data_IF_612168912084
#
_entry.id   IF_612168912084
#
_cell.length_a   1.000
_cell.length_b   1.000
_cell.length_c   1.000
_cell.angle_alpha   90.00
_cell.angle_beta   90.00
_cell.angle_gamma   90.00
#
_symmetry.space_group_name_H-M   'P 1'
#
loop_
_entity.id
_entity.type
_entity.pdbx_description
1 polymer ?
#
# COMPACT_ATOMS: atom_id res chain seq x y z
N UNK A 1 21.43 -19.76 28.21
CA UNK A 1 20.33 -19.67 26.75
C UNK A 1 19.28 -18.47 26.58
N UNK A 2 19.86 -17.57 25.74
CA UNK A 2 18.40 -16.57 24.79
C UNK A 2 17.80 -17.28 24.75
N UNK A 3 16.43 -16.73 25.09
CA UNK A 3 14.79 -17.26 24.75
C UNK A 3 14.46 -16.82 23.55
N UNK A 4 14.00 -18.26 22.79
CA UNK A 4 13.81 -18.07 21.40
C UNK A 4 12.73 -16.85 20.95
N UNK A 5 12.73 -16.03 20.36
CA UNK A 5 11.79 -15.16 20.06
C UNK A 5 10.38 -15.68 19.50
N UNK A 6 9.32 -15.96 20.12
CA UNK A 6 8.22 -16.53 19.18
C UNK A 6 7.34 -15.84 18.01
N UNK A 7 7.33 -16.31 16.70
CA UNK A 7 7.82 -16.13 15.71
C UNK A 7 6.30 -16.48 15.21
N UNK A 8 5.62 -15.47 14.51
CA UNK A 8 4.04 -16.45 13.63
C UNK A 8 4.03 -16.09 12.38
N UNK A 9 4.16 -16.89 11.32
CA UNK A 9 4.21 -16.62 10.18
C UNK A 9 2.52 -16.47 9.64
N UNK A 10 2.11 -15.44 9.79
CA UNK A 10 1.04 -15.86 8.98
C UNK A 10 0.46 -15.89 7.11
N UNK A 11 0.37 -16.93 6.75
CA UNK A 11 0.14 -16.92 5.25
C UNK A 11 -0.75 -17.34 4.84
N UNK A 12 -0.94 -16.53 3.62
CA UNK A 12 -2.50 -17.04 2.34
C UNK A 12 -2.28 -17.69 1.21
N UNK A 13 -2.60 -19.30 1.46
CA UNK A 13 -2.38 -20.76 0.74
C UNK A 13 -2.74 -20.28 -0.37
N UNK A 14 -3.41 -19.42 -0.84
CA UNK A 14 -4.01 -19.04 -2.06
C UNK A 14 -3.23 -17.70 -3.07
N UNK A 15 -2.24 -17.39 -2.14
CA UNK A 15 -1.56 -15.98 -2.96
C UNK A 15 -0.81 -16.28 -4.21
N UNK A 16 -0.69 -15.49 -5.53
CA UNK A 16 -0.07 -16.17 -6.83
C UNK A 16 1.47 -16.79 -6.51
N UNK A 17 2.47 -16.69 -5.84
CA UNK A 17 3.50 -17.23 -5.76
C UNK A 17 3.61 -18.73 -4.73
N UNK A 18 2.32 -18.75 -3.38
CA UNK A 18 1.86 -19.63 -2.81
C UNK A 18 2.27 -21.15 -3.31
N UNK A 19 1.17 -21.81 -4.07
CA UNK A 19 1.30 -23.00 -4.69
C UNK A 19 1.95 -24.53 -3.71
N UNK A 20 2.30 -25.27 -4.45
CA UNK A 20 2.83 -26.28 -3.55
C UNK A 20 4.52 -25.72 -3.00
N UNK A 21 5.28 -24.95 -4.63
CA UNK A 21 6.40 -24.99 -4.60
C UNK A 21 6.56 -23.81 -3.36
N UNK A 22 5.73 -22.86 -3.52
CA UNK A 22 5.64 -21.35 -2.39
C UNK A 22 5.92 -22.32 -1.08
N UNK A 23 4.84 -22.88 -0.44
CA UNK A 23 4.71 -23.75 0.72
C UNK A 23 6.12 -24.28 0.99
N UNK A 24 6.61 -24.86 -0.08
CA UNK A 24 7.79 -25.67 0.26
C UNK A 24 8.81 -24.47 0.49
N UNK A 25 9.03 -23.21 -0.14
CA UNK A 25 9.92 -22.28 0.08
C UNK A 25 9.40 -21.19 1.88
N UNK A 26 8.16 -21.49 1.71
CA UNK A 26 7.89 -20.77 2.83
C UNK A 26 8.70 -21.80 4.13
N UNK A 27 8.35 -22.93 4.50
CA UNK A 27 8.96 -24.45 5.14
C UNK A 27 10.37 -23.77 5.53
N UNK A 28 11.37 -23.75 4.08
CA UNK A 28 12.52 -23.60 3.79
C UNK A 28 13.12 -22.07 4.67
N UNK A 29 12.38 -21.15 4.35
CA UNK A 29 12.13 -20.07 5.68
C UNK A 29 12.48 -20.21 6.80
N UNK A 30 11.16 -20.79 6.99
CA UNK A 30 10.92 -20.95 8.40
C UNK A 30 11.83 -22.08 9.15
N UNK A 31 12.33 -22.73 8.79
CA UNK A 31 13.77 -23.38 9.19
C UNK A 31 14.71 -22.20 9.39
N UNK A 32 15.10 -21.79 8.20
CA UNK A 32 16.36 -20.49 8.50
C UNK A 32 16.20 -19.67 9.47
N UNK A 33 14.92 -19.56 9.94
CA UNK A 33 14.25 -18.57 11.37
C UNK A 33 14.46 -19.07 12.26
N UNK A 34 14.04 -20.38 11.89
CA UNK A 34 14.69 -21.40 13.67
C UNK A 34 16.37 -21.57 14.24
N UNK A 35 16.47 -21.42 12.97
CA UNK A 35 18.30 -21.45 13.10
C UNK A 35 19.02 -19.91 13.88
N UNK A 36 18.31 -18.90 12.93
CA UNK A 36 18.02 -17.56 13.40
C UNK A 36 17.69 -17.58 15.12
N UNK A 37 17.12 -18.56 15.57
CA UNK A 37 16.53 -18.18 16.94
C UNK A 37 15.55 -17.85 17.56
N UNK A 38 14.79 -18.00 16.36
CA UNK A 38 13.31 -18.10 16.12
C UNK A 38 12.34 -19.34 16.77
N UNK A 39 11.15 -19.03 17.56
CA UNK A 39 10.44 -20.27 17.77
C UNK A 39 9.20 -19.97 16.79
N UNK A 40 9.51 -20.44 15.09
CA UNK A 40 8.43 -20.12 14.19
C UNK A 40 7.42 -21.02 14.11
N UNK A 41 5.98 -20.50 13.96
CA UNK A 41 4.56 -21.34 13.69
C UNK A 41 4.17 -20.74 12.23
N UNK A 42 3.82 -21.64 11.58
CA UNK A 42 3.13 -21.60 10.29
C UNK A 42 1.41 -21.43 10.41
N UNK A 43 0.73 -20.09 10.04
CA UNK A 43 -0.57 -19.87 10.15
C UNK A 43 -1.11 -19.54 9.45
N UNK A 44 -1.73 -20.83 8.39
CA UNK A 44 -2.87 -20.37 7.10
C UNK A 44 -3.69 -19.52 7.49
N UNK A 45 -4.68 -18.27 6.15
CA UNK A 45 -5.56 -17.62 6.43
C UNK A 45 -6.89 -18.85 5.85
N UNK A 46 -7.38 -18.34 6.72
CA UNK A 46 -9.09 -19.32 5.74
C UNK A 46 -9.79 -18.66 4.81
N UNK A 47 -9.73 -17.52 4.46
CA UNK A 47 -10.21 -16.97 3.64
C UNK A 47 -9.79 -15.31 3.85
N UNK A 48 -10.39 -14.21 2.61
CA UNK A 48 -10.40 -12.88 2.90
C UNK A 48 -10.75 -12.34 3.80
N UNK A 49 -9.97 -11.23 4.95
CA UNK A 49 -10.91 -10.49 6.15
C UNK A 49 -10.51 -11.80 7.08
N UNK A 50 -9.53 -12.92 7.07
CA UNK A 50 -9.72 -13.28 8.23
C UNK A 50 -7.85 -13.18 8.83
N UNK A 51 -6.69 -12.74 8.36
CA UNK A 51 -5.77 -12.74 8.21
C UNK A 51 -5.57 -11.60 9.80
N UNK A 52 -5.91 -10.23 9.85
CA UNK A 52 -6.17 -9.41 10.64
C UNK A 52 -6.82 -10.43 12.23
N UNK A 53 -7.53 -10.74 12.04
CA UNK A 53 -8.21 -11.41 13.69
C UNK A 53 -7.01 -12.81 13.77
N UNK A 54 -6.33 -13.25 12.86
CA UNK A 54 -5.48 -14.30 13.00
C UNK A 54 -4.45 -13.64 13.62
N UNK A 55 -3.79 -12.52 13.04
CA UNK A 55 -3.17 -11.68 13.86
C UNK A 55 -3.25 -10.97 15.69
N UNK A 56 -3.79 -10.54 15.33
CA UNK A 56 -4.57 -10.10 16.72
C UNK A 56 -4.73 -11.29 17.94
N UNK A 57 -5.05 -12.43 17.55
CA UNK A 57 -5.14 -13.87 18.33
C UNK A 57 -3.82 -13.87 18.88
N UNK A 58 -3.09 -14.18 17.79
CA UNK A 58 -1.35 -14.29 18.15
C UNK A 58 -0.44 -13.29 18.96
N UNK A 59 -1.21 -12.24 18.78
CA UNK A 59 -0.37 -11.01 19.84
C UNK A 59 -0.78 -11.39 20.82
N UNK A 60 -1.84 -11.69 21.04
CA UNK A 60 -3.10 -11.84 22.92
C UNK A 60 -2.26 -13.32 23.23
N UNK A 61 -2.03 -14.57 22.33
CA UNK A 61 -0.97 -15.66 22.94
C UNK A 61 0.21 -15.08 22.56
N UNK A 62 0.63 -14.13 23.03
CA UNK A 62 2.10 -13.96 23.29
C UNK A 62 2.91 -14.16 21.77
N UNK A 63 2.64 -13.60 20.75
CA UNK A 63 3.55 -13.35 19.52
C UNK A 63 4.42 -12.00 20.19
N UNK A 64 6.26 -12.59 19.78
CA UNK A 64 7.10 -11.18 19.58
C UNK A 64 7.50 -10.44 17.91
N UNK A 65 7.31 -11.33 17.25
CA UNK A 65 7.28 -11.20 15.77
C UNK A 65 5.86 -11.67 15.11
N UNK A 66 5.35 -11.03 14.18
CA UNK A 66 4.57 -11.42 12.97
C UNK A 66 5.03 -11.03 11.65
N UNK A 67 5.26 -12.22 11.13
CA UNK A 67 5.62 -12.24 9.58
C UNK A 67 4.44 -12.66 8.53
N UNK A 68 4.14 -11.38 7.66
CA UNK A 68 3.15 -11.92 6.88
C UNK A 68 3.65 -12.22 5.47
N UNK A 69 3.49 -13.34 4.98
CA UNK A 69 3.57 -14.39 3.70
C UNK A 69 2.31 -13.97 2.88
N UNK A 70 1.95 -13.22 2.20
CA UNK A 70 1.16 -13.32 1.54
C UNK A 70 1.43 -11.73 0.05
N UNK A 71 0.49 -11.43 -0.96
CA UNK A 71 0.02 -9.98 -1.23
C UNK A 71 -0.09 -9.40 -0.32
N UNK A 72 -0.03 -7.88 -1.03
CA UNK A 72 -0.68 -6.96 -0.38
C UNK A 72 -1.79 -6.38 0.28
N UNK A 73 -2.84 -7.18 -0.33
CA UNK A 73 -4.18 -7.20 0.73
C UNK A 73 -4.17 -8.20 1.60
N UNK A 74 -3.04 -9.09 1.79
CA UNK A 74 -3.15 -9.70 2.66
C UNK A 74 -2.21 -9.54 3.96
N UNK A 75 -1.03 -9.01 3.52
CA UNK A 75 0.01 -8.12 4.48
C UNK A 75 -0.65 -6.57 4.97
N UNK A 76 -1.75 -6.17 4.42
CA UNK A 76 -2.91 -5.12 4.98
C UNK A 76 -3.75 -5.69 5.93
N UNK A 77 -4.25 -6.33 5.55
CA UNK A 77 -5.45 -7.01 6.78
C UNK A 77 -4.43 -7.41 7.66
N UNK A 78 -3.35 -8.02 7.84
CA UNK A 78 -2.33 -8.59 8.94
C UNK A 78 -2.18 -7.13 9.41
N UNK A 79 -1.65 -6.12 8.96
CA UNK A 79 -1.02 -4.75 9.55
C UNK A 79 -2.10 -3.88 10.21
N UNK A 80 -3.78 -4.46 9.50
CA UNK A 80 -4.92 -3.88 10.39
C UNK A 80 -4.92 -4.58 11.99
N UNK A 81 -4.35 -6.00 12.65
CA UNK A 81 -4.21 -6.59 12.74
C UNK A 81 -3.37 -6.36 14.10
N UNK A 82 -2.32 -5.82 13.79
CA UNK A 82 -0.86 -5.64 14.36
C UNK A 82 -1.51 -4.26 14.30
N UNK A 83 -1.56 -3.34 14.06
CA UNK A 83 -1.76 -2.09 13.93
C UNK A 83 -2.05 -0.98 15.91
N UNK A 84 -1.20 -0.70 15.92
CA UNK A 84 -1.47 0.21 17.84
C UNK A 84 -0.42 -1.15 18.59
N UNK A 85 -0.35 -2.01 18.35
CA UNK A 85 0.98 -2.72 18.87
C UNK A 85 2.16 -2.67 18.74
N UNK A 86 2.81 -3.35 19.86
CA UNK A 86 4.61 -3.23 20.27
C UNK A 86 5.10 -4.10 19.37
N UNK A 87 4.21 -5.33 18.92
CA UNK A 87 4.91 -6.29 18.35
C UNK A 87 5.35 -5.92 16.73
N UNK A 88 6.31 -6.21 15.89
CA UNK A 88 6.94 -5.51 14.71
C UNK A 88 6.49 -6.37 13.97
N UNK A 89 5.88 -5.95 12.67
CA UNK A 89 5.28 -7.13 11.22
C UNK A 89 6.81 -7.07 10.44
N UNK A 90 6.80 -8.34 10.04
CA UNK A 90 7.57 -8.17 9.07
C UNK A 90 7.18 -8.96 7.27
N UNK A 91 7.88 -8.64 6.22
CA UNK A 91 7.06 -9.46 5.31
C UNK A 91 7.65 -10.30 4.61
N UNK A 92 7.20 -11.80 4.44
CA UNK A 92 7.46 -12.36 3.23
C UNK A 92 6.75 -12.40 1.90
N UNK A 93 7.47 -11.45 0.85
CA UNK A 93 6.52 -11.08 -0.52
C UNK A 93 6.31 -12.97 -1.25
N UNK A 94 4.81 -12.87 -1.39
CA UNK A 94 4.39 -14.02 -2.02
C UNK A 94 2.97 -13.55 -2.91
N UNK A 95 2.71 -12.48 -3.36
CA UNK A 95 1.94 -12.03 -4.09
C UNK A 95 2.49 -11.55 -5.46
N UNK A 96 1.54 -11.25 -6.03
CA UNK A 96 1.91 -11.08 -7.48
C UNK A 96 2.48 -10.04 -7.83
N UNK A 97 1.89 -8.63 -7.40
CA UNK A 97 2.58 -7.31 -6.98
C UNK A 97 3.52 -6.87 -6.31
N UNK A 98 3.17 -7.39 -4.83
CA UNK A 98 4.27 -6.96 -3.74
C UNK A 98 4.81 -5.63 -3.68
N UNK A 99 3.99 -4.57 -3.88
CA UNK A 99 4.29 -2.99 -3.89
C UNK A 99 5.12 -2.68 -2.52
N UNK A 100 4.47 -3.23 -1.80
CA UNK A 100 4.86 -3.02 -0.16
C UNK A 100 6.69 -3.45 -0.15
N UNK A 101 6.77 -4.56 -0.80
CA UNK A 101 8.20 -5.19 -0.73
C UNK A 101 9.01 -4.69 -1.56
N UNK A 102 8.58 -4.40 -2.78
CA UNK A 102 9.34 -3.46 -4.11
C UNK A 102 9.80 -2.54 -3.55
N UNK A 103 8.59 -1.44 -2.67
CA UNK A 103 8.97 -0.31 -2.08
C UNK A 103 10.35 -0.15 -1.19
N UNK A 104 10.61 -1.07 -0.49
CA UNK A 104 11.60 -1.05 0.77
C UNK A 104 12.58 -1.88 0.17
N UNK A 105 12.71 -2.39 -0.54
CA UNK A 105 14.15 -2.81 -1.98
C UNK A 105 14.47 -4.52 -1.43
N UNK A 106 12.95 -5.34 -0.99
CA UNK A 106 13.61 -6.43 -0.46
C UNK A 106 13.29 -7.47 -1.68
N UNK A 107 12.40 -7.20 -2.50
CA UNK A 107 12.17 -7.98 -3.69
C UNK A 107 11.43 -8.86 -3.56
N UNK A 108 11.06 -10.03 -4.32
CA UNK A 108 9.94 -10.55 -4.56
C UNK A 108 10.11 -12.26 -4.42
N UNK A 109 11.18 -12.39 -3.37
CA UNK A 109 11.69 -13.63 -2.90
C UNK A 109 11.55 -14.29 -1.86
N UNK A 110 10.63 -15.10 -1.16
CA UNK A 110 10.31 -15.24 0.63
C UNK A 110 11.35 -15.49 0.68
N UNK A 111 12.56 -16.24 0.11
CA UNK A 111 14.01 -16.72 1.10
C UNK A 111 14.58 -15.01 1.22
N UNK A 112 14.76 -14.58 0.00
CA UNK A 112 15.66 -12.98 0.16
C UNK A 112 14.91 -12.54 1.20
N UNK A 113 14.08 -12.39 1.23
CA UNK A 113 13.13 -11.80 2.25
C UNK A 113 13.64 -11.91 3.70
N UNK A 114 13.20 -13.19 4.25
CA UNK A 114 13.56 -13.94 5.00
C UNK A 114 14.96 -14.32 5.95
N UNK A 115 16.16 -14.07 4.88
CA UNK A 115 17.39 -13.92 4.70
C UNK A 115 17.93 -12.66 5.10
N UNK A 116 17.20 -11.90 5.05
CA UNK A 116 16.98 -9.73 5.21
C UNK A 116 16.69 -9.73 6.43
N UNK A 117 15.89 -10.05 7.14
CA UNK A 117 15.59 -9.73 8.40
C UNK A 117 16.25 -9.56 9.61
N UNK A 118 17.26 -10.00 9.51
CA UNK A 118 18.47 -9.71 10.59
C UNK A 118 18.57 -8.36 10.17
N UNK A 119 18.74 -8.08 9.19
CA UNK A 119 19.31 -6.56 9.02
C UNK A 119 18.20 -5.56 8.58
N UNK A 120 16.94 -6.01 8.93
CA UNK A 120 16.08 -4.82 9.13
C UNK A 120 15.75 -4.13 10.62
N UNK A 121 15.34 -2.93 10.99
CA UNK A 121 15.59 -2.44 11.72
C UNK A 121 13.78 -1.95 12.23
N UNK A 122 13.19 -2.51 13.34
CA UNK A 122 11.72 -2.26 14.02
C UNK A 122 11.48 -0.44 13.96
N UNK A 123 11.26 0.04 12.84
CA UNK A 123 10.91 1.10 13.10
C UNK A 123 9.44 1.91 13.12
N UNK A 124 9.15 2.31 13.79
CA UNK A 124 7.32 2.91 14.14
C UNK A 124 6.86 3.67 12.52
N UNK A 125 5.88 3.29 12.31
CA UNK A 125 5.73 4.40 10.77
C UNK A 125 3.95 4.48 11.08
N UNK A 126 3.82 5.53 10.43
CA UNK A 126 2.34 5.92 10.10
C UNK A 126 1.31 5.08 9.09
N UNK A 127 0.15 5.05 9.50
CA UNK A 127 -0.89 4.60 8.71
C UNK A 127 -1.70 5.53 7.92
N UNK A 128 -2.23 4.99 6.80
CA UNK A 128 -3.68 6.16 6.08
C UNK A 128 -4.56 5.43 6.73
N UNK A 129 -5.58 5.84 7.22
CA UNK A 129 -6.68 5.72 8.01
C UNK A 129 -8.25 6.55 6.86
N UNK A 130 -8.84 5.49 5.98
CA UNK A 130 -10.01 6.00 5.51
C UNK A 130 -11.35 6.12 6.01
N UNK A 131 -12.33 6.93 5.85
CA UNK A 131 -13.37 6.65 6.56
C UNK A 131 -13.93 7.28 5.29
N UNK A 132 -15.22 5.83 5.14
CA UNK A 132 -15.90 6.53 4.65
C UNK A 132 -17.65 6.89 5.18
N UNK A 133 -18.16 7.79 4.52
CA UNK A 133 -19.54 9.18 5.72
C UNK A 133 -20.72 8.06 4.76
N UNK A 134 -20.37 7.29 4.27
CA UNK A 134 -22.24 6.61 3.19
C UNK A 134 -22.34 5.46 4.63
N UNK A 135 -23.61 5.21 5.01
CA UNK A 135 -24.54 4.39 5.43
C UNK A 135 -23.43 3.88 6.68
N UNK A 136 -23.28 2.65 7.39
CA UNK A 136 -22.40 2.00 8.74
C UNK A 136 -21.15 2.81 8.05
N UNK A 137 -20.76 3.85 8.97
CA UNK A 137 -19.95 4.26 8.59
C UNK A 137 -18.46 3.17 8.88
N UNK A 138 -17.33 2.63 7.58
CA UNK A 138 -16.25 1.89 7.69
C UNK A 138 -15.36 2.75 7.68
N UNK A 139 -14.41 2.31 8.55
CA UNK A 139 -13.21 2.78 8.63
C UNK A 139 -12.22 1.59 8.64
N UNK A 140 -11.23 1.95 7.51
CA UNK A 140 -10.23 1.32 7.11
C UNK A 140 -8.77 1.64 7.30
N UNK A 141 -7.53 0.85 7.93
CA UNK A 141 -6.34 1.45 7.48
C UNK A 141 -5.46 0.90 6.63
N UNK A 142 -4.66 1.36 6.03
CA UNK A 142 -3.45 0.78 5.04
C UNK A 142 -2.07 1.40 5.05
N UNK A 143 -1.54 0.67 4.43
CA UNK A 143 -0.14 1.06 4.20
C UNK A 143 0.13 1.51 2.97
N UNK A 144 -0.10 1.58 1.94
CA UNK A 144 0.24 2.14 0.78
C UNK A 144 -0.39 2.98 -0.09
N UNK A 145 -1.75 3.18 -0.27
CA UNK A 145 -2.71 4.06 -1.44
C UNK A 145 -4.34 3.97 -1.08
N UNK A 146 -4.67 5.28 -0.88
CA UNK A 146 -6.04 5.33 -1.65
C UNK A 146 -6.16 5.82 -2.84
N UNK A 147 -6.70 5.04 -3.70
CA UNK A 147 -7.40 5.76 -5.12
C UNK A 147 -8.42 5.30 -5.07
N UNK A 148 -9.48 7.43 -6.12
CA UNK A 148 -10.59 7.47 -6.02
C UNK A 148 -11.13 7.73 -7.10
N UNK A 149 -12.21 7.67 -7.86
CA UNK A 149 -12.60 7.28 -8.90
C UNK A 149 -12.11 6.53 -9.91
N UNK A 150 -11.73 7.20 -11.40
CA UNK A 150 -10.88 6.35 -12.31
C UNK A 150 -10.49 5.03 -11.66
N UNK A 151 -9.57 4.71 -10.98
CA UNK A 151 -8.30 3.72 -10.40
C UNK A 151 -9.79 2.45 -9.61
N UNK A 152 -10.24 3.57 -8.57
CA UNK A 152 -11.64 2.68 -7.84
C UNK A 152 -12.55 2.07 -8.65
N UNK A 153 -12.59 2.55 -9.66
CA UNK A 153 -13.73 2.18 -10.67
C UNK A 153 -13.13 0.77 -11.44
N UNK A 154 -11.63 1.34 -11.81
CA UNK A 154 -10.76 -0.08 -12.54
C UNK A 154 -11.24 -1.14 -11.28
N UNK A 155 -10.55 -0.75 -10.21
CA UNK A 155 -10.68 -2.22 -9.72
C UNK A 155 -12.12 -2.56 -8.92
N UNK A 156 -13.17 -1.76 -8.92
CA UNK A 156 -14.42 -2.40 -8.69
C UNK A 156 -15.06 -3.29 -10.00
N UNK A 157 -14.61 -2.66 -10.69
CA UNK A 157 -15.32 -3.55 -12.64
C UNK A 157 -14.21 -5.04 -13.04
N UNK A 158 -12.91 -5.20 -12.00
CA UNK A 158 -11.95 -6.06 -12.70
C UNK A 158 -12.95 -7.48 -11.77
N UNK A 159 -13.24 -8.52 -12.39
CA UNK A 159 -13.69 -9.81 -11.66
C UNK A 159 -12.37 -10.34 -11.00
N UNK A 160 -12.65 -10.93 -10.33
CA UNK A 160 -11.73 -11.94 -8.91
C UNK A 160 -11.06 -12.82 -9.81
N UNK A 161 -11.00 -13.54 -10.75
CA UNK A 161 -10.85 -14.28 -11.31
C UNK A 161 -9.60 -13.76 -12.75
N UNK A 162 -9.80 -12.79 -13.39
CA UNK A 162 -9.48 -12.48 -14.30
C UNK A 162 -8.49 -11.67 -13.69
N UNK A 163 -8.60 -10.45 -12.11
CA UNK A 163 -7.36 -10.26 -11.50
C UNK A 163 -6.20 -11.55 -11.17
N UNK A 164 -6.73 -12.60 -10.45
CA UNK A 164 -5.85 -13.86 -10.65
C UNK A 164 -5.05 -14.27 -11.42
N UNK A 165 -5.62 -14.73 -13.12
CA UNK A 165 -5.35 -14.45 -14.57
C UNK A 165 -4.45 -13.69 -14.90
N UNK A 166 -4.47 -12.68 -14.65
CA UNK A 166 -3.73 -11.43 -15.55
C UNK A 166 -2.91 -10.52 -14.32
N UNK A 167 -3.05 -10.11 -13.46
CA UNK A 167 -1.99 -9.52 -12.53
C UNK A 167 -2.16 -8.30 -12.78
N UNK A 168 -1.15 -7.53 -12.91
CA UNK A 168 -0.64 -6.52 -13.60
C UNK A 168 -1.87 -5.45 -14.37
N UNK A 169 -1.45 -7.28 -15.58
CA UNK A 169 -1.80 -6.66 -17.12
C UNK A 169 -3.46 -6.54 -16.81
N UNK A 170 -4.41 -7.05 -15.90
CA UNK A 170 -6.04 -6.52 -15.42
C UNK A 170 -6.07 -5.09 -15.30
N UNK A 171 -4.97 -4.23 -14.46
CA UNK A 171 -5.70 -2.97 -14.46
C UNK A 171 -5.07 -2.20 -15.66
N UNK A 172 -4.38 -2.54 -16.91
CA UNK A 172 -4.30 -1.78 -17.54
C UNK A 172 -5.18 -2.66 -18.77
N UNK A 173 -5.84 -3.61 -18.74
CA UNK A 173 -7.16 -3.37 -19.75
C UNK A 173 -8.22 -3.31 -19.44
N UNK A 174 -8.57 -2.70 -17.49
CA UNK A 174 -9.31 -2.43 -17.32
C UNK A 174 -9.28 -0.60 -17.42
N UNK A 175 -8.12 -0.32 -17.58
CA UNK A 175 -7.95 1.59 -17.85
C UNK A 175 -7.93 1.61 -19.21
N UNK A 176 -7.70 0.52 -20.63
CA UNK A 176 -7.97 0.87 -21.65
C UNK A 176 -9.66 1.04 -21.78
N UNK A 177 -10.39 0.10 -21.56
CA UNK A 177 -11.80 -0.31 -21.48
C UNK A 177 -12.60 1.24 -21.33
N UNK A 178 -12.02 2.13 -20.75
CA UNK A 178 -12.41 3.25 -20.22
C UNK A 178 -12.16 4.60 -21.43
N UNK A 179 -11.65 3.98 -22.36
CA UNK A 179 -11.28 5.36 -23.41
C UNK A 179 -12.46 5.60 -24.29
N UNK A 180 -12.40 7.01 -24.52
CA UNK A 180 -13.34 6.99 -24.94
C UNK A 180 -14.42 7.75 -24.43
N UNK A 181 -14.51 7.23 -23.27
CA UNK A 181 -15.56 7.63 -21.95
C UNK A 181 -15.61 9.08 -21.51
N UNK A 182 -16.38 9.70 -21.19
CA UNK A 182 -16.37 10.70 -20.04
C UNK A 182 -16.14 10.51 -18.50
N UNK A 183 -15.19 10.60 -17.82
CA UNK A 183 -15.23 10.51 -16.55
C UNK A 183 -16.04 11.17 -15.26
N UNK A 184 -16.25 10.31 -14.37
CA UNK A 184 -16.64 11.62 -13.82
C UNK A 184 -15.72 12.60 -12.80
N UNK A 185 -16.05 13.68 -12.21
CA UNK A 185 -15.26 14.48 -11.44
C UNK A 185 -15.88 14.38 -10.32
N UNK A 186 -15.01 14.58 -9.31
CA UNK A 186 -15.68 14.98 -7.69
C UNK A 186 -14.65 16.09 -7.18
N UNK A 187 -15.06 16.18 -5.85
CA UNK A 187 -14.11 17.19 -5.21
C UNK A 187 -13.49 17.35 -4.43
N UNK A 188 -11.72 17.38 -4.03
CA UNK A 188 -10.77 16.88 -2.94
C UNK A 188 -11.10 18.38 -2.82
N UNK A 189 -11.06 18.71 -1.22
CA UNK A 189 -11.02 19.23 0.07
C UNK A 189 -9.38 19.06 0.49
N UNK A 190 -8.70 19.82 0.06
CA UNK A 190 -6.67 19.26 0.55
C UNK A 190 -6.60 20.66 0.54
N UNK A 191 -5.41 21.17 2.07
CA UNK A 191 -4.77 22.27 2.64
C UNK A 191 -5.23 23.10 2.50
N UNK A 192 -6.59 23.22 2.37
CA UNK A 192 -7.71 24.66 2.39
C UNK A 192 -8.25 24.70 0.73
N UNK A 193 -7.36 24.28 0.24
CA UNK A 193 -7.96 24.27 -1.23
C UNK A 193 -8.39 23.02 -2.22
N UNK A 194 -10.08 23.97 -2.75
CA UNK A 194 -10.87 22.65 -3.53
C UNK A 194 -10.64 22.65 -5.25
N UNK A 195 -10.03 21.43 -5.20
CA UNK A 195 -9.93 20.59 -6.78
C UNK A 195 -10.40 19.67 -7.29
N UNK A 196 -10.68 20.06 -8.57
CA UNK A 196 -12.07 19.04 -9.02
C UNK A 196 -11.16 18.18 -10.00
N UNK A 197 -11.35 16.75 -9.81
CA UNK A 197 -10.37 16.11 -10.70
C UNK A 197 -11.60 14.77 -10.59
N UNK A 198 -10.75 14.00 -11.78
CA UNK A 198 -11.54 12.57 -11.74
C UNK A 198 -10.87 11.13 -11.47
N UNK A 199 -9.48 11.47 -11.09
CA UNK A 199 -8.55 10.65 -10.24
C UNK A 199 -7.89 11.02 -9.35
N UNK A 200 -7.99 10.49 -7.90
CA UNK A 200 -7.24 11.19 -7.23
C UNK A 200 -6.14 9.83 -6.28
N UNK A 201 -5.03 10.09 -6.17
CA UNK A 201 -4.03 8.60 -5.88
C UNK A 201 -3.81 9.51 -4.38
N UNK A 202 -4.23 8.89 -3.42
CA UNK A 202 -3.19 9.39 -1.83
C UNK A 202 -2.42 8.44 -1.45
N UNK A 203 -1.15 8.70 -1.39
CA UNK A 203 -0.29 7.86 -1.41
C UNK A 203 0.83 7.85 -0.19
N UNK A 204 1.26 6.71 0.14
CA UNK A 204 2.59 6.80 1.41
C UNK A 204 3.69 5.96 0.35
N UNK A 205 3.51 5.50 -0.29
CA UNK A 205 4.45 4.99 -1.21
C UNK A 205 4.87 5.15 -2.29
N UNK A 206 6.13 5.29 -3.02
CA UNK A 206 6.40 5.96 -4.52
C UNK A 206 5.68 4.99 -5.71
N UNK A 207 6.03 3.81 -5.48
CA UNK A 207 5.17 2.64 -6.47
C UNK A 207 3.99 2.41 -6.69
N UNK A 208 3.26 2.67 -7.84
CA UNK A 208 2.10 2.28 -7.55
C UNK A 208 1.84 1.08 -9.08
N UNK A 209 0.95 -0.12 -8.41
CA UNK A 209 0.89 -1.05 -9.23
C UNK A 209 1.81 -2.66 -9.78
N UNK A 210 3.03 -1.54 -8.90
CA UNK A 210 4.07 -2.61 -9.05
C UNK A 210 5.37 -1.94 -9.51
N UNK A 211 5.42 -1.56 -10.79
CA UNK A 211 6.85 -0.55 -11.35
C UNK A 211 6.91 0.84 -12.13
N UNK A 212 5.37 1.49 -11.65
CA UNK A 212 5.18 2.69 -11.90
C UNK A 212 5.08 3.59 -10.91
N UNK A 213 5.72 4.50 -10.96
CA UNK A 213 6.13 5.67 -9.35
C UNK A 213 5.14 6.88 -10.18
N UNK A 214 4.36 6.95 -9.11
CA UNK A 214 2.94 8.21 -9.77
C UNK A 214 3.76 9.38 -8.35
N UNK A 215 3.60 8.84 -7.33
CA UNK A 215 4.49 9.37 -5.92
C UNK A 215 5.74 9.23 -5.69
N UNK A 216 6.04 10.44 -5.89
CA UNK A 216 7.79 10.73 -6.68
C UNK A 216 8.69 11.02 -4.89
N UNK A 217 7.90 11.61 -4.33
CA UNK A 217 8.41 12.50 -3.20
C UNK A 217 7.68 12.16 -2.11
N UNK A 218 7.32 10.43 -1.58
CA UNK A 218 6.88 9.97 -0.55
C UNK A 218 7.68 9.00 0.21
N UNK A 219 7.77 8.60 1.17
CA UNK A 219 8.46 7.32 1.69
C UNK A 219 7.70 6.69 2.87
N UNK A 220 7.82 5.50 2.99
CA UNK A 220 7.05 4.71 4.31
C UNK A 220 7.06 5.55 5.38
N UNK A 221 7.84 6.27 5.72
CA UNK A 221 8.88 7.00 6.84
C UNK A 221 8.45 8.41 7.04
N UNK A 222 7.53 9.03 6.18
CA UNK A 222 6.48 10.19 6.01
C UNK A 222 5.45 9.98 7.01
N UNK A 223 5.18 11.01 8.04
CA UNK A 223 3.60 11.62 8.43
C UNK A 223 2.49 12.43 7.41
N UNK A 224 2.93 12.28 5.95
CA UNK A 224 2.12 13.05 5.40
C UNK A 224 1.71 11.88 4.18
N UNK A 225 1.05 12.06 3.24
CA UNK A 225 0.55 11.32 2.23
C UNK A 225 1.01 12.37 0.80
N UNK A 226 1.60 11.83 -0.58
CA UNK A 226 1.41 12.49 -1.49
C UNK A 226 0.07 12.47 -1.82
N UNK A 227 -0.40 13.27 -1.99
CA UNK A 227 -1.60 12.98 -2.86
C UNK A 227 -1.71 13.98 -4.43
N UNK A 228 -1.83 13.13 -5.39
CA UNK A 228 -1.81 13.18 -6.67
C UNK A 228 -2.63 13.13 -7.62
N UNK A 229 -3.32 14.53 -7.86
CA UNK A 229 -4.70 14.95 -8.62
C UNK A 229 -4.32 14.96 -9.86
N UNK A 230 -5.97 14.31 -10.57
CA UNK A 230 -5.90 13.94 -12.53
C UNK A 230 -6.86 15.07 -12.42
N UNK A 231 -6.83 16.15 -13.33
CA UNK A 231 -8.12 16.73 -13.61
C UNK A 231 -8.59 16.45 -15.13
N UNK A 232 -10.02 16.81 -15.24
CA UNK A 232 -10.40 16.90 -16.44
C UNK A 232 -11.37 15.35 -16.55
N UNK A 233 -12.19 15.54 -17.92
CA UNK A 233 -13.44 14.10 -18.06
C UNK A 233 -13.07 13.32 -19.07
N UNK A 234 -11.72 13.74 -19.68
CA UNK A 234 -11.41 13.28 -21.23
C UNK A 234 -10.35 11.89 -20.80
N UNK A 235 -10.93 10.87 -21.02
CA UNK A 235 -10.21 9.44 -20.94
C UNK A 235 -8.83 9.40 -22.08
N UNK A 236 -9.00 10.27 -22.88
CA UNK A 236 -7.71 10.53 -23.83
C UNK A 236 -6.75 11.60 -23.18
N UNK A 237 -7.07 12.19 -22.18
CA UNK A 237 -5.96 12.96 -21.35
C UNK A 237 -5.19 12.21 -20.68
N UNK A 238 -6.07 11.17 -19.89
CA UNK A 238 -5.51 10.24 -19.32
C UNK A 238 -4.42 9.48 -19.59
N UNK A 239 -4.55 9.36 -21.17
CA UNK A 239 -3.50 8.59 -21.74
C UNK A 239 -2.21 9.30 -22.27
N UNK A 240 -2.27 10.79 -21.92
CA UNK A 240 -0.94 11.79 -21.73
C UNK A 240 -0.24 11.78 -20.37
N UNK A 241 -1.39 11.72 -19.04
CA UNK A 241 -1.02 11.40 -18.03
C UNK A 241 0.09 10.27 -17.42
N UNK A 242 -0.35 8.91 -18.18
CA UNK A 242 0.13 7.52 -18.03
C UNK A 242 1.15 7.95 -19.08
N UNK A 243 1.51 8.48 -19.99
CA UNK A 243 3.14 8.61 -20.54
C UNK A 243 4.03 9.32 -19.73
N UNK A 244 3.49 10.00 -19.49
CA UNK A 244 3.78 11.21 -18.47
C UNK A 244 4.50 10.65 -16.90
N UNK A 245 3.59 9.75 -16.81
CA UNK A 245 4.46 8.42 -15.00
C UNK A 245 5.19 7.90 -15.67
N UNK A 246 5.03 7.11 -16.84
CA UNK A 246 6.01 5.96 -17.47
C UNK A 246 7.49 6.94 -17.80
N UNK A 247 7.66 8.09 -18.16
CA UNK A 247 8.97 8.94 -18.08
C UNK A 247 9.24 9.39 -17.09
N UNK A 248 8.54 9.02 -15.87
CA UNK A 248 8.82 10.15 -14.26
C UNK A 248 8.61 11.62 -14.10
N UNK A 249 7.71 12.12 -14.99
CA UNK A 249 7.82 13.71 -15.40
C UNK A 249 6.43 13.50 -14.97
N UNK A 250 5.80 14.39 -13.74
CA UNK A 250 4.53 14.75 -13.57
C UNK A 250 4.49 15.93 -13.33
N UNK A 251 5.61 16.94 -12.23
CA UNK A 251 5.62 18.01 -11.83
C UNK A 251 5.78 18.38 -12.94
N UNK A 252 4.89 19.86 -13.04
CA UNK A 252 4.33 21.46 -13.82
C UNK A 252 3.41 19.97 -15.10
N UNK A 253 3.13 19.36 -15.15
CA UNK A 253 2.12 19.15 -16.37
C UNK A 253 0.74 19.82 -15.97
N UNK A 254 0.46 20.16 -16.51
CA UNK A 254 -1.18 21.30 -16.87
C UNK A 254 -2.32 19.86 -16.74
N UNK A 255 -3.33 20.01 -15.38
CA UNK A 255 -3.99 19.50 -14.71
C UNK A 255 -3.82 17.98 -14.19
N UNK A 256 -2.44 18.08 -13.88
CA UNK A 256 -1.66 17.30 -12.67
C UNK A 256 -1.17 18.38 -11.42
N UNK A 257 -1.98 18.29 -10.17
CA UNK A 257 -1.77 18.58 -9.35
C UNK A 257 -0.87 17.43 -8.39
N UNK A 258 0.39 17.80 -7.67
CA UNK A 258 1.06 16.82 -6.36
C UNK A 258 1.05 18.01 -5.33
N UNK A 259 0.18 17.19 -4.20
CA UNK A 259 0.38 18.30 -2.99
C UNK A 259 0.70 17.20 -1.53
N UNK A 260 1.23 17.67 -1.12
CA UNK A 260 1.90 17.04 0.28
C UNK A 260 0.83 17.25 1.91
N UNK A 261 0.24 16.55 2.05
CA UNK A 261 -0.71 16.42 3.30
C UNK A 261 -0.91 15.31 4.35
N UNK A 262 -1.19 16.03 5.80
CA UNK A 262 -1.87 14.85 6.59
C UNK A 262 -3.22 14.39 6.55
N UNK A 263 -4.29 15.11 5.55
CA UNK A 263 -5.45 14.86 5.47
C UNK A 263 -5.93 15.10 4.03
N UNK A 264 -6.99 14.61 3.85
CA UNK A 264 -7.90 14.80 2.58
C UNK A 264 -9.35 14.70 3.32
N UNK A 265 -10.28 15.49 2.43
CA UNK A 265 -11.63 15.35 2.71
C UNK A 265 -12.34 15.14 1.08
N UNK A 266 -13.16 14.33 0.96
CA UNK A 266 -13.70 14.45 -0.14
C UNK A 266 -15.11 14.08 0.13
N UNK A 267 -16.30 15.44 -0.26
CA UNK A 267 -17.68 15.74 0.25
C UNK A 267 -18.06 14.29 -1.00
N UNK A 268 -17.62 13.96 -1.90
CA UNK A 268 -19.49 13.61 -2.48
C UNK A 268 -20.30 14.64 -3.22
N UNK A 269 -20.69 13.43 -4.26
CA UNK A 269 -21.61 14.53 -4.74
C UNK A 269 -23.23 13.26 -4.56
N UNK A 270 -24.32 14.17 -4.58
CA UNK A 270 -25.49 13.45 -4.27
C UNK A 270 -26.14 12.16 -5.50
N UNK A 271 -25.33 12.62 -6.77
CA UNK A 271 -25.95 12.04 -7.90
C UNK A 271 -25.52 11.25 -8.68
N UNK A 272 -24.00 10.88 -8.04
CA UNK A 272 -23.11 9.96 -8.56
C UNK A 272 -22.35 9.63 -7.21
N UNK A 273 -22.28 7.99 -7.82
CA UNK A 273 -20.97 7.13 -6.90
C UNK A 273 -19.86 7.30 -7.60
N UNK A 274 -18.56 7.88 -6.88
CA UNK A 274 -17.42 7.87 -6.62
C UNK A 274 -16.86 6.85 -5.94
N UNK A 275 -16.21 5.68 -6.40
CA UNK A 275 -15.69 4.67 -5.53
C UNK A 275 -14.38 4.85 -5.14
N UNK A 276 -13.97 3.93 -4.17
CA UNK A 276 -12.83 4.22 -3.40
C UNK A 276 -11.95 3.13 -3.54
N UNK A 277 -10.74 2.35 -3.57
CA UNK A 277 -10.07 1.43 -3.21
C UNK A 277 -9.26 1.86 -2.32
N UNK A 278 -8.54 0.89 -1.32
CA UNK A 278 -7.33 0.69 -0.25
C UNK A 278 -6.28 -0.29 -0.75
N UNK A 279 -5.36 -0.25 -1.27
CA UNK A 279 -4.28 -1.43 -1.53
C UNK A 279 -4.66 -1.94 -2.65
N UNK A 280 -5.42 -1.82 -3.35
CA UNK A 280 -5.71 -2.41 -4.51
C UNK A 280 -6.91 -3.14 -4.14
N UNK A 281 -8.31 -3.28 -2.92
CA UNK A 281 -9.45 -3.35 -3.03
C UNK A 281 -10.10 -2.61 -2.94
N UNK A 282 -11.67 -3.24 -2.83
CA UNK A 282 -12.48 -1.93 -3.03
C UNK A 282 -13.20 -1.75 -1.46
N UNK A 283 -13.22 -0.55 -1.38
CA UNK A 283 -13.63 0.34 0.41
C UNK A 283 -14.91 1.05 0.62
N UNK A 284 -15.29 1.30 -0.60
CA UNK A 284 -16.35 1.67 -0.51
C UNK A 284 -16.96 2.89 -1.35
N UNK A 285 -17.69 4.08 -1.53
CA UNK A 285 -17.73 5.40 -2.47
C UNK A 285 -17.58 6.57 -1.68
N UNK A 286 -17.86 7.63 -2.26
CA UNK A 286 -17.80 8.63 -1.41
C UNK A 286 -19.35 8.88 -0.86
N UNK A 287 -19.55 10.03 -0.01
CA UNK A 287 -18.48 11.19 0.98
C UNK A 287 -17.42 10.21 1.80
N UNK A 288 -15.79 10.93 1.87
CA UNK A 288 -15.13 10.02 2.14
C UNK A 288 -13.99 10.87 3.07
N UNK A 289 -13.33 10.84 4.14
CA UNK A 289 -12.16 11.28 4.59
C UNK A 289 -10.66 10.27 4.50
N UNK A 290 -9.50 10.68 4.71
CA UNK A 290 -8.24 9.64 4.64
C UNK A 290 -7.68 10.77 5.80
N UNK A 291 -6.42 10.08 6.78
CA UNK A 291 -6.13 10.95 7.24
C UNK A 291 -4.85 10.22 7.80
N UNK A 292 -3.73 10.68 8.24
CA UNK A 292 -2.78 10.27 8.75
C UNK A 292 -2.88 9.71 10.28
N UNK A 293 -2.19 8.64 10.45
CA UNK A 293 -2.95 8.22 11.69
C UNK A 293 -1.05 7.65 12.40
N UNK A 294 -0.33 8.79 13.13
CA UNK A 294 0.91 8.71 13.52
C UNK A 294 1.19 7.35 14.27
N UNK A 295 2.59 6.84 14.15
CA UNK A 295 2.84 5.56 14.99
C UNK A 295 1.81 4.91 15.49
N UNK A 296 1.42 3.92 14.06
CA UNK A 296 0.21 2.95 13.92
C UNK A 296 0.87 1.56 13.99
N UNK A 297 2.10 1.58 13.00
CA UNK A 297 2.41 0.06 12.90
C UNK A 297 4.31 0.09 13.56
N UNK A 298 4.75 -0.92 13.48
CA UNK A 298 6.14 -1.24 13.89
C UNK A 298 6.19 -1.94 12.82
N UNK A 299 7.04 -1.78 11.43
CA UNK A 299 7.30 -2.67 10.75
C UNK A 299 9.08 -2.74 10.41
N UNK A 300 9.32 -3.87 10.38
CA UNK A 300 10.75 -4.61 10.11
C UNK A 300 11.05 -3.86 8.68
N UNK A 301 11.87 -2.76 8.97
CA UNK A 301 12.50 -2.08 7.59
C UNK A 301 14.13 -2.33 7.28
N UNK A 302 14.45 -2.66 6.15
CA UNK A 302 16.04 -2.95 5.78
C UNK A 302 16.53 -1.28 6.22
N UNK A 303 17.96 -1.33 6.53
CA UNK A 303 18.39 -0.19 7.04
C UNK A 303 18.61 0.38 6.15
N UNK A 304 18.85 -0.21 4.42
CA UNK A 304 19.38 0.38 3.28
C UNK A 304 17.91 1.52 2.91
N UNK A 305 17.42 0.98 3.25
CA UNK A 305 15.26 1.75 2.62
C UNK A 305 15.57 2.85 3.43
N UNK A 306 15.67 3.19 5.02
CA UNK A 306 15.70 4.36 5.89
C UNK A 306 16.73 5.40 6.07
N UNK A 307 18.36 4.72 5.22
CA UNK A 307 19.48 5.48 5.15
C UNK A 307 19.45 6.27 3.78
N UNK A 308 18.72 5.50 2.63
CA UNK A 308 18.46 6.41 1.78
C UNK A 308 16.85 7.64 1.44
N UNK A 309 16.11 7.29 2.43
CA UNK A 309 15.31 8.13 2.48
C UNK A 309 15.87 9.13 3.49
N UNK A 310 15.79 9.05 4.50
CA UNK A 310 17.02 9.91 5.63
C UNK A 310 17.89 10.78 4.90
N UNK A 311 18.53 10.59 3.70
CA UNK A 311 19.68 11.15 3.20
C UNK A 311 18.70 12.33 1.90
N UNK A 312 17.96 11.80 1.50
CA UNK A 312 16.78 12.68 0.41
C UNK A 312 16.17 13.35 1.09
N UNK A 313 15.62 13.49 1.96
CA UNK A 313 15.00 14.39 4.04
C UNK A 313 15.55 15.39 3.73
N UNK A 314 16.87 15.21 3.78
CA UNK A 314 17.89 16.32 5.04
C UNK A 314 18.34 17.09 3.51
N UNK A 315 18.47 16.36 2.00
CA UNK A 315 19.05 17.06 0.85
C UNK A 315 17.49 18.06 0.67
N UNK A 316 16.57 17.71 0.62
CA UNK A 316 15.14 19.13 0.26
C UNK A 316 14.68 19.83 1.42
N UNK A 317 16.08 20.02 2.46
CA UNK A 317 15.88 21.09 3.37
C UNK A 317 16.62 22.10 2.83
N UNK A 318 17.50 22.34 2.04
CA UNK A 318 18.66 22.50 2.13
C UNK A 318 17.77 24.36 0.96
N UNK A 319 17.67 25.26 1.61
CA UNK A 319 17.70 26.44 1.12
C UNK A 319 17.67 26.61 -0.48
N UNK A 320 17.15 27.29 -1.62
CA UNK A 320 17.72 27.45 -2.55
C UNK A 320 19.19 28.09 -2.96
N UNK A 321 20.05 27.97 -3.25
CA UNK A 321 21.15 28.72 -3.83
C UNK A 321 20.95 29.99 -3.96
N UNK A 322 20.77 30.61 -3.47
CA UNK A 322 21.23 32.46 -3.89
C UNK A 322 21.79 32.35 -4.88
N UNK A 323 22.06 32.68 -5.96
CA UNK A 323 22.52 32.73 -7.38
C UNK A 323 22.83 34.39 -7.33
N UNK A 324 24.12 35.26 -6.51
CA UNK A 324 24.49 36.02 -6.83
C UNK A 324 25.15 36.45 -8.12
#
# INVERSE_FOLDING_TARGET
MTRARKTIVIYNPFAGKMGDKGLKRLSDAAEVLREAGHDTWLVPTQGPGTAGAIARRSIADGAELILAAGGDGTINEIAEGVAFSDVPLGILPAGTANVLANEMGMGASIERAAASLPECIPTRISMGRLQCLNGAARTRLFLLMAGVGLDARIVYGISLPLKARLGKLAYWIGGFSLIGRKLDEFEVLVEGCRVSCAFALISKVRNYGGDLEIAQSTSLLDDQFEVVLFEGRSSLRFLTYLARVAVRKLEGVPGISVIRTGSVCMPGTADRRVYIQVDGEYAGHLPASVEIVPDALTLLIPEAYIRKNRSAAASSKKPPRTAL
#
